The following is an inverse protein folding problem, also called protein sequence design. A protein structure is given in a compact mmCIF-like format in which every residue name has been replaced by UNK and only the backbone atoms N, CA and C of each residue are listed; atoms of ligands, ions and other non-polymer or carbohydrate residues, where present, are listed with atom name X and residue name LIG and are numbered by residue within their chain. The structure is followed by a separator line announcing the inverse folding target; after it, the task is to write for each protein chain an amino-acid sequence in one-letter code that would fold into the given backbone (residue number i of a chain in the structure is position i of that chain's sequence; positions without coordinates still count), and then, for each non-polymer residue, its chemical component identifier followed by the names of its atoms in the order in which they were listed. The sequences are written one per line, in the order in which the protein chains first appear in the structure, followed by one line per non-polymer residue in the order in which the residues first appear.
data_IF_342015796057
#
_entry.id   IF_342015796057
#
_cell.length_a   1.000
_cell.length_b   1.000
_cell.length_c   1.000
_cell.angle_alpha   90.00
_cell.angle_beta   90.00
_cell.angle_gamma   90.00
#
_symmetry.space_group_name_H-M   'P 1'
#
loop_
_entity.id
_entity.type
_entity.pdbx_description
1 polymer ?
#
# COMPACT_ATOMS: atom_id res chain seq x y z
N UNK A 1 69.08 58.04 5.17
CA UNK A 1 67.71 58.63 3.87
C UNK A 1 67.51 57.31 3.33
N UNK A 2 66.50 56.55 3.34
CA UNK A 2 64.97 56.21 2.95
C UNK A 2 64.37 55.30 3.24
N UNK A 3 63.26 55.74 3.54
CA UNK A 3 62.16 54.99 4.44
C UNK A 3 61.48 54.49 3.35
N UNK A 4 60.87 52.68 3.36
CA UNK A 4 59.76 52.67 2.33
C UNK A 4 59.32 51.67 3.30
N UNK A 5 58.15 52.06 4.30
CA UNK A 5 57.37 50.64 4.75
C UNK A 5 56.68 50.12 4.15
N UNK A 6 56.62 48.70 4.77
CA UNK A 6 55.73 47.15 4.05
C UNK A 6 54.39 47.72 4.13
N UNK A 7 53.50 47.85 3.63
CA UNK A 7 51.87 47.29 4.22
C UNK A 7 51.86 45.70 4.43
N UNK A 8 51.38 45.09 5.25
CA UNK A 8 51.05 44.13 5.33
C UNK A 8 49.58 44.08 5.53
N UNK A 9 49.30 43.54 4.07
CA UNK A 9 47.98 43.00 3.21
C UNK A 9 47.54 42.24 4.54
N UNK A 10 46.39 41.98 4.94
CA UNK A 10 45.46 40.90 5.61
C UNK A 10 44.78 40.55 5.03
N UNK A 11 44.78 39.24 4.68
CA UNK A 11 43.70 38.30 4.09
C UNK A 11 42.77 37.65 4.48
N UNK A 12 42.34 38.56 4.86
CA UNK A 12 40.41 38.13 5.16
C UNK A 12 40.09 37.03 4.50
N UNK A 13 40.14 35.57 5.42
CA UNK A 13 39.57 34.19 5.13
C UNK A 13 38.14 34.37 5.28
N UNK A 14 37.49 34.58 4.36
CA UNK A 14 36.05 34.00 4.56
C UNK A 14 35.94 32.73 4.42
N UNK A 15 35.78 32.33 5.72
CA UNK A 15 35.34 31.05 6.02
C UNK A 15 33.51 30.79 5.40
N UNK A 16 33.78 30.63 4.66
CA UNK A 16 32.75 29.94 3.69
C UNK A 16 32.21 29.05 4.75
N UNK A 17 30.76 29.66 5.85
CA UNK A 17 30.10 28.41 6.44
C UNK A 17 29.24 27.42 5.64
N UNK A 18 29.72 26.61 5.57
CA UNK A 18 29.41 24.96 4.96
C UNK A 18 27.78 25.44 5.45
N UNK A 19 27.05 25.62 5.06
CA UNK A 19 25.58 25.84 5.77
C UNK A 19 25.04 23.72 5.89
N UNK A 20 25.02 23.51 7.18
CA UNK A 20 24.69 22.27 6.93
C UNK A 20 23.45 21.77 6.27
N UNK A 21 23.88 20.54 5.38
CA UNK A 21 22.33 20.15 4.33
C UNK A 21 21.12 20.28 4.88
N UNK A 22 20.14 21.40 4.27
CA UNK A 22 19.11 21.33 4.69
C UNK A 22 18.26 19.82 4.86
N UNK A 23 17.78 19.87 5.95
CA UNK A 23 17.05 18.57 5.98
C UNK A 23 15.51 18.49 5.11
N UNK A 24 15.76 17.46 4.06
CA UNK A 24 14.53 17.52 2.83
C UNK A 24 13.43 17.56 3.44
N UNK A 25 12.29 18.09 3.31
CA UNK A 25 11.04 18.73 4.24
C UNK A 25 10.57 17.39 4.17
N UNK A 26 9.60 17.26 5.05
CA UNK A 26 8.65 16.34 5.24
C UNK A 26 7.61 15.89 4.44
N UNK A 27 6.73 14.92 3.95
CA UNK A 27 5.69 14.48 2.84
C UNK A 27 5.10 13.47 3.70
N UNK A 28 3.48 13.70 3.28
CA UNK A 28 2.91 12.70 3.53
C UNK A 28 1.37 12.10 2.70
N UNK A 29 0.93 10.95 3.12
CA UNK A 29 0.35 10.26 2.49
C UNK A 29 -0.75 9.59 3.33
N UNK A 30 -1.73 10.00 3.00
CA UNK A 30 -3.00 9.27 3.94
C UNK A 30 -4.07 8.54 2.72
N UNK A 31 -4.27 7.04 3.49
CA UNK A 31 -5.01 5.98 2.40
C UNK A 31 -6.03 5.76 3.33
N UNK A 32 -7.64 6.11 2.35
CA UNK A 32 -8.79 6.15 3.51
C UNK A 32 -9.43 4.76 2.80
N UNK A 33 -8.89 3.89 3.01
CA UNK A 33 -9.43 2.55 2.66
C UNK A 33 -10.89 2.23 3.45
N UNK A 34 -11.59 1.07 3.18
CA UNK A 34 -13.14 0.41 3.21
C UNK A 34 -13.04 0.32 4.83
N UNK A 35 -11.63 -0.09 5.26
CA UNK A 35 -11.91 -0.33 6.45
C UNK A 35 -10.83 0.66 7.65
N UNK A 36 -9.74 0.60 6.74
CA UNK A 36 -8.60 1.68 7.81
C UNK A 36 -9.07 2.68 7.10
N UNK A 37 -8.35 4.08 8.09
CA UNK A 37 -7.80 5.10 7.65
C UNK A 37 -5.93 5.35 8.03
N UNK A 38 -5.38 5.38 7.26
CA UNK A 38 -3.62 5.37 7.57
C UNK A 38 -3.42 6.79 7.03
N UNK A 39 -2.75 6.78 8.00
CA UNK A 39 -1.00 7.90 7.80
C UNK A 39 0.22 7.88 7.27
N UNK A 40 1.24 7.93 6.48
CA UNK A 40 2.41 7.70 6.48
C UNK A 40 3.13 9.50 6.12
N UNK A 41 3.83 9.52 7.18
CA UNK A 41 4.65 11.09 7.41
C UNK A 41 6.27 10.52 7.17
N UNK A 42 6.57 10.90 6.10
CA UNK A 42 8.17 10.46 5.72
C UNK A 42 9.01 11.80 5.17
N UNK A 43 10.50 11.63 5.38
CA UNK A 43 11.09 12.65 4.82
C UNK A 43 12.59 11.48 3.87
N UNK A 44 12.16 12.35 2.96
CA UNK A 44 13.10 12.01 1.76
C UNK A 44 14.76 11.79 2.28
N UNK A 45 15.06 10.87 1.27
CA UNK A 45 16.45 10.47 1.34
C UNK A 45 17.50 10.07 -0.01
N UNK A 46 18.34 9.67 0.00
CA UNK A 46 19.08 9.44 -1.01
C UNK A 46 18.09 7.78 -2.03
N UNK A 47 17.99 7.22 -0.98
CA UNK A 47 17.41 5.99 -0.98
C UNK A 47 16.53 5.21 -1.25
N UNK A 48 15.39 6.82 -1.13
CA UNK A 48 13.87 6.87 -1.04
C UNK A 48 13.83 7.68 0.53
N UNK A 49 12.90 7.14 1.12
CA UNK A 49 12.54 8.08 1.80
C UNK A 49 12.76 7.37 3.71
N UNK A 50 12.37 7.98 4.66
CA UNK A 50 12.89 7.38 6.59
C UNK A 50 11.29 7.87 7.01
N UNK A 51 10.37 7.03 7.35
CA UNK A 51 9.40 7.18 8.29
C UNK A 51 9.44 7.46 9.51
N UNK A 52 9.02 9.08 9.31
CA UNK A 52 9.35 10.00 10.81
C UNK A 52 8.14 10.04 11.92
N UNK A 53 6.77 9.54 10.95
CA UNK A 53 5.67 9.38 11.89
C UNK A 53 4.61 8.52 10.97
N UNK A 54 3.77 7.92 11.41
CA UNK A 54 2.36 6.77 11.40
C UNK A 54 1.23 7.03 12.06
N UNK A 55 -0.10 6.35 11.03
CA UNK A 55 -0.92 6.20 12.35
C UNK A 55 -2.25 5.43 11.46
N UNK A 56 -2.98 4.52 11.93
CA UNK A 56 -3.60 3.86 11.63
C UNK A 56 -4.41 3.20 12.61
N UNK A 57 -5.88 3.67 12.02
CA UNK A 57 -7.45 3.02 13.07
C UNK A 57 -8.55 3.15 11.89
N UNK A 58 -9.26 1.30 12.56
CA UNK A 58 -10.58 1.25 12.00
C UNK A 58 -11.38 2.00 12.15
N UNK A 59 -12.23 2.30 10.86
CA UNK A 59 -12.94 3.73 10.46
C UNK A 59 -14.00 2.83 9.88
N UNK A 60 -14.00 1.73 9.57
CA UNK A 60 -15.46 0.74 8.76
C UNK A 60 -15.90 1.39 8.47
N UNK A 61 -15.61 2.71 7.16
CA UNK A 61 -16.07 3.63 6.20
C UNK A 61 -17.30 2.62 5.59
N UNK A 62 -16.74 1.51 4.79
CA UNK A 62 -17.71 0.44 3.76
C UNK A 62 -18.91 0.14 4.43
N UNK A 63 -18.41 0.07 6.10
CA UNK A 63 -20.26 -0.61 6.67
C UNK A 63 -21.05 -0.43 5.71
N UNK A 64 -21.64 -1.42 5.41
CA UNK A 64 -23.26 -1.32 4.60
C UNK A 64 -22.79 -0.74 3.50
N UNK A 65 -22.18 -0.19 2.97
CA UNK A 65 -21.74 0.14 1.51
C UNK A 65 -22.44 -0.28 0.38
N UNK A 66 -21.66 -1.94 0.62
CA UNK A 66 -22.30 -3.17 -0.40
C UNK A 66 -23.97 -3.36 -0.24
N UNK A 67 -24.54 -3.27 0.74
CA UNK A 67 -26.09 -3.13 0.96
C UNK A 67 -26.70 -2.26 0.61
N UNK A 68 -26.09 -1.26 1.06
CA UNK A 68 -27.16 0.56 1.05
C UNK A 68 -26.64 1.39 -0.53
N UNK A 69 -25.63 1.14 -1.06
CA UNK A 69 -25.09 2.21 -1.89
C UNK A 69 -24.86 3.69 -1.16
N UNK A 70 -24.67 3.88 0.24
CA UNK A 70 -24.29 5.11 1.05
C UNK A 70 -23.43 4.62 2.50
N UNK A 71 -22.54 5.87 2.56
CA UNK A 71 -22.01 5.86 3.60
C UNK A 71 -22.53 6.31 4.81
N UNK A 72 -22.99 5.70 5.44
CA UNK A 72 -23.70 5.94 6.45
C UNK A 72 -23.09 6.79 8.01
N UNK A 73 -23.70 7.44 8.66
CA UNK A 73 -23.16 9.00 9.17
C UNK A 73 -22.42 9.02 10.27
N UNK A 74 -22.75 7.30 10.99
CA UNK A 74 -21.49 6.87 12.10
C UNK A 74 -20.55 6.58 11.55
N UNK A 75 -20.39 6.23 10.31
CA UNK A 75 -19.09 5.75 9.31
C UNK A 75 -18.17 6.80 9.09
N UNK A 76 -19.23 7.80 8.46
CA UNK A 76 -18.46 9.60 8.12
C UNK A 76 -17.87 9.68 9.30
N UNK A 77 -18.70 9.97 10.19
CA UNK A 77 -18.03 10.66 11.46
C UNK A 77 -16.68 10.23 12.12
N UNK A 78 -16.66 8.63 12.54
CA UNK A 78 -15.10 7.71 12.71
C UNK A 78 -14.07 8.53 11.72
N UNK A 79 -14.44 8.28 10.28
CA UNK A 79 -13.77 8.72 9.72
C UNK A 79 -13.28 10.26 9.59
N UNK A 80 -14.22 11.33 9.55
CA UNK A 80 -13.33 12.53 9.75
C UNK A 80 -12.50 12.66 11.17
N UNK A 81 -13.34 11.92 12.02
CA UNK A 81 -12.29 12.15 13.41
C UNK A 81 -10.83 11.58 13.67
N UNK A 82 -10.76 10.58 12.67
CA UNK A 82 -9.58 9.62 12.12
C UNK A 82 -8.72 10.41 11.57
N UNK A 83 -9.00 11.24 10.47
CA UNK A 83 -8.60 12.40 9.44
C UNK A 83 -8.08 13.46 10.63
N UNK A 84 -8.96 14.10 11.28
CA UNK A 84 -8.74 15.06 11.88
C UNK A 84 -7.21 15.00 12.68
N UNK A 85 -7.07 13.93 13.04
CA UNK A 85 -5.84 12.93 13.77
C UNK A 85 -4.60 13.40 12.92
N UNK A 86 -4.88 12.80 11.67
CA UNK A 86 -3.99 12.46 10.65
C UNK A 86 -3.69 14.30 9.97
N UNK A 87 -4.64 15.27 10.38
CA UNK A 87 -4.37 16.68 10.06
C UNK A 87 -3.44 17.41 10.96
N UNK A 88 -3.42 16.89 12.52
CA UNK A 88 -2.93 17.15 13.55
C UNK A 88 -1.41 16.99 13.74
N UNK A 89 -1.35 15.66 13.00
CA UNK A 89 0.26 14.97 12.85
C UNK A 89 0.50 15.64 11.94
N UNK A 90 0.50 16.01 10.75
CA UNK A 90 0.75 16.72 9.94
C UNK A 90 1.33 17.89 9.73
N UNK A 91 0.41 18.51 10.81
CA UNK A 91 0.84 19.91 10.69
C UNK A 91 1.93 19.85 11.79
N UNK A 92 1.92 19.07 12.79
CA UNK A 92 2.83 19.04 14.07
C UNK A 92 4.17 18.93 13.25
N UNK A 93 4.56 17.82 11.99
CA UNK A 93 5.49 17.20 11.48
C UNK A 93 5.71 18.67 10.43
N UNK A 94 5.56 19.16 10.42
CA UNK A 94 5.54 20.81 9.31
C UNK A 94 5.53 20.68 7.76
N UNK A 95 4.60 19.18 7.16
CA UNK A 95 4.68 18.62 6.61
C UNK A 95 3.44 20.10 5.65
N UNK A 96 4.50 19.98 4.20
CA UNK A 96 3.84 21.20 3.17
C UNK A 96 3.62 20.30 2.11
N UNK A 97 3.39 19.24 2.07
CA UNK A 97 3.50 18.34 0.37
C UNK A 97 2.98 16.94 0.96
N UNK A 98 1.55 16.92 0.31
CA UNK A 98 0.90 15.40 0.70
C UNK A 98 -0.06 14.93 0.00
N UNK A 99 -0.50 13.97 -0.27
CA UNK A 99 -1.57 13.61 -1.21
C UNK A 99 -2.10 12.68 -0.02
N UNK A 100 -3.60 12.87 -0.24
CA UNK A 100 -4.90 11.67 0.57
C UNK A 100 -5.87 11.19 -0.44
N UNK A 101 -5.91 10.20 -0.43
CA UNK A 101 -6.87 9.46 -1.05
C UNK A 101 -7.55 8.83 -0.33
N UNK A 102 -9.42 8.61 -1.09
CA UNK A 102 -10.29 7.60 -0.60
C UNK A 102 -10.52 6.38 -1.94
N UNK A 103 -10.33 5.35 -1.52
CA UNK A 103 -10.63 4.06 -2.44
C UNK A 103 -11.70 3.50 -2.52
N UNK A 104 -11.80 2.32 -2.38
CA UNK A 104 -13.43 1.21 -3.15
C UNK A 104 -14.26 1.59 -2.26
N UNK A 105 -14.40 2.44 -0.87
CA UNK A 105 -15.94 2.80 -0.44
C UNK A 105 -16.33 4.00 -0.67
N UNK A 106 -15.34 4.96 -1.22
CA UNK A 106 -15.55 6.15 -1.49
C UNK A 106 -15.97 5.84 -2.96
N UNK A 107 -15.50 5.34 -3.87
CA UNK A 107 -16.32 5.16 -5.05
C UNK A 107 -17.47 4.48 -5.49
N UNK A 108 -17.85 3.41 -4.56
CA UNK A 108 -18.75 2.95 -4.87
C UNK A 108 -20.03 4.17 -4.22
N UNK A 109 -19.57 4.81 -3.17
CA UNK A 109 -21.32 5.61 -2.13
C UNK A 109 -21.71 6.75 -3.39
N UNK A 110 -22.70 6.77 -3.31
CA UNK A 110 -23.59 7.58 -4.33
C UNK A 110 -23.39 9.30 -3.67
N UNK A 111 -22.95 9.63 -1.60
CA UNK A 111 -22.81 10.27 -1.43
C UNK A 111 -21.65 10.46 -1.13
N UNK A 112 -20.85 10.30 -1.75
CA UNK A 112 -18.91 10.45 -1.49
C UNK A 112 -18.84 11.83 -1.67
N UNK A 113 -19.49 12.69 -2.39
CA UNK A 113 -19.72 14.14 -2.22
C UNK A 113 -19.68 14.46 -1.16
N UNK A 114 -20.66 14.52 -0.75
CA UNK A 114 -21.19 15.07 0.97
C UNK A 114 -19.86 14.79 1.86
N UNK A 115 -19.33 13.02 1.85
CA UNK A 115 -18.75 13.06 2.75
C UNK A 115 -17.00 13.88 2.94
N UNK A 116 -16.58 14.00 1.17
CA UNK A 116 -15.47 14.28 0.78
C UNK A 116 -15.05 16.39 1.26
N UNK A 117 -16.20 16.86 0.72
CA UNK A 117 -16.59 18.25 1.19
C UNK A 117 -16.78 18.30 2.95
N UNK A 118 -16.95 17.21 3.43
CA UNK A 118 -17.59 17.26 4.51
C UNK A 118 -15.64 17.37 5.42
N UNK A 119 -14.81 16.60 5.09
CA UNK A 119 -13.65 16.29 5.27
C UNK A 119 -12.80 17.77 5.44
N UNK A 120 -13.35 18.20 4.21
CA UNK A 120 -12.30 19.82 3.96
C UNK A 120 -12.88 20.79 4.63
N UNK A 121 -14.05 20.81 5.21
CA UNK A 121 -14.59 21.98 5.66
C UNK A 121 -14.41 21.87 7.58
N UNK A 122 -13.98 20.36 7.50
CA UNK A 122 -13.93 20.07 9.55
C UNK A 122 -12.31 19.87 9.58
N UNK A 123 -11.86 18.99 8.79
CA UNK A 123 -10.25 18.91 8.71
C UNK A 123 -9.42 19.34 7.84
N UNK A 124 -9.90 20.42 6.85
CA UNK A 124 -8.61 20.93 6.16
C UNK A 124 -8.06 19.88 4.78
N UNK A 125 -8.26 19.01 5.16
CA UNK A 125 -7.82 17.83 4.25
C UNK A 125 -8.30 18.06 2.97
N UNK A 126 -8.12 17.64 1.55
CA UNK A 126 -8.29 17.41 0.37
C UNK A 126 -7.93 16.34 -0.42
N UNK A 127 -9.20 15.32 -0.08
CA UNK A 127 -9.22 13.82 -0.75
C UNK A 127 -9.24 13.85 -1.79
N UNK A 128 -8.88 13.61 -2.91
CA UNK A 128 -9.04 12.82 -3.90
C UNK A 128 -9.77 11.38 -3.75
N UNK A 129 -11.02 10.89 -4.08
CA UNK A 129 -11.09 9.63 -4.89
C UNK A 129 -10.16 9.32 -5.95
N UNK A 130 -9.37 8.25 -5.84
CA UNK A 130 -8.74 7.42 -7.21
C UNK A 130 -9.83 6.67 -7.60
N UNK A 131 -8.96 5.89 -8.64
CA UNK A 131 -9.82 5.21 -9.71
C UNK A 131 -8.83 3.79 -9.22
N UNK A 132 -9.55 2.45 -9.33
CA UNK A 132 -9.07 1.31 -8.84
C UNK A 132 -7.50 0.91 -9.70
N UNK A 133 -7.70 1.53 -10.80
CA UNK A 133 -6.00 1.86 -11.74
C UNK A 133 -5.33 2.12 -11.30
N UNK A 134 -5.63 3.74 -10.43
CA UNK A 134 -4.44 4.28 -9.93
C UNK A 134 -4.23 3.64 -9.03
N UNK A 135 -4.96 2.78 -7.97
CA UNK A 135 -4.85 2.47 -7.03
C UNK A 135 -3.73 1.49 -7.07
N UNK A 136 -4.34 0.58 -7.70
CA UNK A 136 -3.28 -0.85 -8.38
C UNK A 136 -1.40 -0.49 -8.78
N UNK A 137 -1.72 0.72 -9.54
CA UNK A 137 -0.09 1.44 -9.75
C UNK A 137 0.45 1.96 -8.19
N UNK A 138 -0.31 2.22 -7.96
CA UNK A 138 0.42 3.06 -6.47
C UNK A 138 0.83 1.80 -5.47
N UNK A 139 0.06 0.92 -5.22
CA UNK A 139 0.52 -0.43 -4.70
C UNK A 139 1.46 -0.83 -5.45
N UNK A 140 1.95 -1.37 -6.74
CA UNK A 140 3.01 -1.61 -7.22
C UNK A 140 3.95 -0.82 -7.09
N UNK A 141 4.11 0.47 -7.09
CA UNK A 141 5.14 1.37 -7.04
C UNK A 141 5.59 1.65 -5.62
N UNK A 142 4.52 1.58 -4.24
CA UNK A 142 4.80 1.04 -3.05
C UNK A 142 5.65 -0.06 -2.75
N UNK A 143 5.50 -1.36 -3.19
CA UNK A 143 6.27 -2.35 -3.30
C UNK A 143 7.52 -2.71 -4.44
N UNK A 144 7.99 -1.48 -5.19
CA UNK A 144 9.35 -1.80 -5.88
C UNK A 144 10.44 -2.10 -4.92
N UNK A 145 10.78 -1.38 -3.94
CA UNK A 145 11.96 -2.00 -3.21
C UNK A 145 11.59 -3.75 -3.71
N UNK A 146 10.93 -4.27 -2.85
CA UNK A 146 10.93 -5.95 -2.47
C UNK A 146 11.00 -6.56 -3.81
N UNK A 147 10.81 -6.08 -5.09
CA UNK A 147 10.99 -7.01 -6.18
C UNK A 147 12.54 -7.64 -6.18
N UNK A 148 12.70 -8.69 -7.15
CA UNK A 148 13.92 -9.31 -6.99
C UNK A 148 14.25 -9.22 -8.56
N UNK A 149 15.92 -8.71 -8.75
CA UNK A 149 16.41 -8.30 -10.04
C UNK A 149 16.33 -9.64 -11.03
N UNK A 150 16.12 -10.71 -10.77
CA UNK A 150 15.96 -11.98 -11.34
C UNK A 150 14.72 -12.06 -11.88
N UNK A 151 13.77 -11.60 -10.84
CA UNK A 151 12.38 -11.70 -11.47
C UNK A 151 11.88 -11.21 -12.90
N UNK A 152 11.64 -12.12 -13.71
CA UNK A 152 10.96 -11.66 -14.81
C UNK A 152 9.28 -11.21 -14.89
N UNK A 153 8.76 -12.15 -13.77
CA UNK A 153 6.75 -11.68 -13.91
C UNK A 153 6.91 -11.66 -12.65
N UNK A 154 6.32 -10.68 -12.48
CA UNK A 154 5.84 -10.13 -11.12
C UNK A 154 4.21 -10.10 -11.19
N UNK A 155 3.95 -10.54 -9.91
CA UNK A 155 2.36 -10.63 -9.11
C UNK A 155 2.36 -9.91 -8.00
N UNK A 156 1.83 -8.70 -7.64
CA UNK A 156 1.83 -7.52 -6.80
C UNK A 156 0.04 -7.89 -6.73
N UNK A 157 -0.04 -7.99 -5.22
CA UNK A 157 -1.66 -8.38 -4.60
C UNK A 157 -1.55 -7.57 -3.70
N UNK A 158 -2.59 -6.80 -3.51
CA UNK A 158 -3.06 -5.67 -2.75
C UNK A 158 -4.30 -6.38 -1.75
N UNK A 159 -4.52 -7.03 -0.46
CA UNK A 159 -5.46 -7.44 0.10
C UNK A 159 -6.40 -6.21 0.82
N UNK A 160 -6.94 -5.51 -0.12
CA UNK A 160 -8.03 -4.67 0.69
C UNK A 160 -9.40 -5.08 1.77
N UNK A 161 -9.66 -4.01 2.30
CA UNK A 161 -11.06 -3.83 3.28
C UNK A 161 -12.30 -4.35 2.31
N UNK A 162 -12.18 -3.29 0.83
CA UNK A 162 -13.72 -3.43 -0.12
C UNK A 162 -13.05 -3.92 -1.31
N UNK A 163 -11.62 -3.97 -1.55
CA UNK A 163 -11.35 -5.05 -2.98
C UNK A 163 -10.05 -5.86 -2.72
N UNK A 164 -9.80 -6.41 -3.57
CA UNK A 164 -8.19 -6.83 -3.85
C UNK A 164 -7.71 -6.63 -5.20
N UNK A 165 -6.64 -5.87 -5.69
CA UNK A 165 -6.31 -5.61 -6.80
C UNK A 165 -5.31 -6.42 -6.76
N UNK A 166 -4.94 -7.02 -8.42
CA UNK A 166 -3.83 -7.97 -8.18
C UNK A 166 -3.27 -7.39 -9.66
N UNK A 167 -1.76 -7.37 -9.79
CA UNK A 167 -1.47 -6.86 -11.18
C UNK A 167 0.18 -7.78 -11.83
N UNK A 168 -0.34 -7.96 -12.95
CA UNK A 168 0.60 -8.95 -13.38
C UNK A 168 1.67 -7.69 -13.96
N UNK A 169 2.86 -8.12 -14.29
CA UNK A 169 3.81 -7.36 -14.56
C UNK A 169 4.73 -7.97 -15.42
N UNK A 170 5.25 -7.38 -17.22
CA UNK A 170 6.52 -8.44 -17.30
C UNK A 170 7.61 -7.83 -17.67
N UNK A 171 8.88 -7.61 -16.77
CA UNK A 171 10.11 -7.07 -17.00
C UNK A 171 10.51 -8.37 -17.39
N UNK A 172 10.82 -9.04 -18.43
CA UNK A 172 11.56 -9.84 -19.16
C UNK A 172 12.52 -8.75 -20.19
N UNK A 173 11.79 -8.23 -20.82
CA UNK A 173 12.37 -6.86 -21.63
C UNK A 173 13.01 -5.58 -20.51
N UNK A 174 13.29 -5.79 -19.65
CA UNK A 174 13.83 -4.70 -18.84
C UNK A 174 15.06 -5.30 -18.24
N UNK A 175 16.14 -4.75 -18.44
CA UNK A 175 18.01 -5.01 -17.33
C UNK A 175 17.00 -5.33 -16.02
N UNK A 176 18.02 -5.97 -15.18
CA UNK A 176 17.54 -6.24 -13.78
C UNK A 176 17.68 -4.85 -13.10
N UNK A 177 19.09 -3.73 -13.26
CA UNK A 177 18.87 -2.62 -12.71
C UNK A 177 18.19 -1.51 -13.10
N UNK A 178 17.31 -1.89 -13.73
CA UNK A 178 16.26 -1.09 -13.83
C UNK A 178 15.05 -1.05 -13.77
N UNK A 179 14.88 -2.50 -13.42
CA UNK A 179 13.39 -2.63 -13.09
C UNK A 179 13.03 -2.08 -11.76
N UNK A 180 13.43 -1.71 -10.42
CA UNK A 180 12.98 -1.35 -9.43
C UNK A 180 12.62 0.36 -9.72
N UNK A 181 13.47 1.08 -10.88
CA UNK A 181 13.19 2.49 -11.18
C UNK A 181 12.10 2.46 -11.82
N UNK A 182 12.08 1.36 -12.81
CA UNK A 182 10.64 1.30 -13.85
C UNK A 182 9.06 1.17 -13.05
N UNK A 183 9.19 0.23 -11.78
CA UNK A 183 8.39 0.10 -10.49
C UNK A 183 8.02 1.50 -10.26
N UNK A 184 8.73 2.11 -9.53
CA UNK A 184 8.71 3.16 -8.83
C UNK A 184 7.89 4.13 -9.56
N UNK A 185 8.32 4.30 -10.96
CA UNK A 185 7.47 4.77 -12.00
C UNK A 185 5.87 5.14 -12.59
N UNK A 186 5.53 3.70 -12.03
CA UNK A 186 4.28 3.80 -11.84
C UNK A 186 3.40 4.63 -10.95
N UNK A 187 3.89 5.16 -10.24
CA UNK A 187 2.86 6.27 -9.04
C UNK A 187 2.90 7.86 -9.64
N UNK A 188 2.23 8.08 -10.00
CA UNK A 188 1.74 9.21 -11.25
C UNK A 188 1.86 10.17 -9.35
N UNK A 189 2.80 11.60 -9.79
CA UNK A 189 3.26 12.53 -9.10
C UNK A 189 1.57 13.30 -8.89
N UNK A 190 0.83 13.49 -10.01
CA UNK A 190 -0.33 14.15 -9.65
C UNK A 190 -1.58 13.42 -10.36
N UNK A 191 -2.88 13.65 -9.91
CA UNK A 191 -3.87 12.86 -10.41
C UNK A 191 -4.33 13.19 -12.06
N UNK A 192 -4.12 12.44 -13.12
CA UNK A 192 -4.14 12.40 -14.20
C UNK A 192 -2.68 12.33 -14.71
N UNK A 193 -1.90 12.68 -14.44
CA UNK A 193 -0.24 13.23 -14.81
C UNK A 193 0.19 11.51 -15.37
N UNK A 194 -0.40 10.81 -15.74
CA UNK A 194 -0.27 9.53 -16.74
C UNK A 194 -0.15 9.94 -18.24
N UNK A 195 -1.45 10.90 -18.32
CA UNK A 195 -0.63 11.84 -19.90
C UNK A 195 0.11 12.64 -20.13
N UNK A 196 1.12 12.94 -19.10
CA UNK A 196 1.32 13.98 -19.23
C UNK A 196 3.21 13.63 -18.85
N UNK A 197 3.02 12.27 -18.25
CA UNK A 197 4.44 11.59 -17.57
C UNK A 197 4.80 10.31 -18.91
N UNK A 198 5.76 10.65 -19.24
CA UNK A 198 6.30 9.25 -20.72
C UNK A 198 7.27 8.39 -20.10
N UNK A 199 7.89 8.76 -18.89
CA UNK A 199 8.44 7.53 -18.22
C UNK A 199 6.76 6.66 -17.56
N UNK A 200 5.81 7.05 -16.54
CA UNK A 200 5.16 6.43 -16.39
C UNK A 200 3.80 6.09 -17.42
N UNK A 201 3.97 6.30 -18.24
CA UNK A 201 3.50 5.88 -19.44
C UNK A 201 4.38 4.57 -19.72
N UNK A 202 5.35 4.57 -20.19
CA UNK A 202 6.41 3.59 -20.68
C UNK A 202 6.45 2.46 -19.77
N UNK A 203 6.54 2.99 -18.02
CA UNK A 203 6.13 2.03 -17.05
C UNK A 203 4.90 1.01 -17.24
N UNK A 204 3.67 1.50 -17.49
CA UNK A 204 2.75 1.22 -17.55
C UNK A 204 2.65 0.16 -18.78
N UNK A 205 3.37 0.40 -19.68
CA UNK A 205 3.34 -0.91 -20.58
C UNK A 205 3.70 -2.00 -20.29
N UNK A 206 4.04 -2.36 -19.14
CA UNK A 206 4.73 -3.26 -18.51
C UNK A 206 3.45 -4.11 -17.75
N UNK A 207 2.55 -3.41 -17.79
CA UNK A 207 1.39 -4.17 -16.81
C UNK A 207 0.93 -4.73 -17.85
N UNK A 208 0.68 -5.90 -17.95
CA UNK A 208 -0.23 -6.96 -19.18
C UNK A 208 -1.17 -7.05 -18.86
N UNK A 209 -1.68 -7.03 -17.74
CA UNK A 209 -2.89 -7.07 -16.94
C UNK A 209 -3.64 -6.71 -15.90
N UNK A 210 -4.82 -6.52 -15.21
CA UNK A 210 -4.37 -6.30 -13.55
C UNK A 210 -6.55 -6.61 -13.89
N UNK A 211 -6.43 -6.72 -12.55
CA UNK A 211 -7.86 -6.98 -11.52
C UNK A 211 -7.80 -6.24 -10.73
N UNK A 212 -9.41 -5.27 -10.49
CA UNK A 212 -9.94 -4.99 -8.96
C UNK A 212 -11.26 -6.03 -8.85
N UNK A 213 -11.08 -7.01 -8.02
CA UNK A 213 -12.07 -7.75 -7.42
C UNK A 213 -13.04 -6.75 -6.22
N UNK A 214 -14.07 -6.65 -6.49
CA UNK A 214 -15.00 -6.32 -5.44
C UNK A 214 -14.77 -6.93 -4.08
N UNK A 215 -14.22 -7.61 -3.85
CA UNK A 215 -14.09 -8.33 -2.57
C UNK A 215 -12.88 -8.46 -2.18
N UNK A 216 -12.74 -7.44 -1.19
CA UNK A 216 -11.86 -7.58 0.18
C UNK A 216 -12.44 -8.49 1.52
N UNK A 217 -11.45 -8.29 2.62
CA UNK A 217 -11.42 -8.82 3.80
C UNK A 217 -12.98 -8.49 4.51
N UNK A 218 -13.53 -7.32 4.42
CA UNK A 218 -15.01 -6.96 4.98
C UNK A 218 -16.31 -7.03 3.96
N UNK A 219 -15.89 -6.62 2.90
CA UNK A 219 -17.24 -7.36 2.11
C UNK A 219 -17.34 -8.79 1.81
N UNK A 220 -16.10 -9.67 1.74
CA UNK A 220 -16.29 -11.34 1.44
C UNK A 220 -16.74 -11.71 3.01
N UNK A 221 -16.19 -11.01 4.16
CA UNK A 221 -16.85 -11.35 5.78
C UNK A 221 -17.64 -11.13 5.70
N UNK A 222 -18.56 -9.54 5.26
CA UNK A 222 -19.77 -9.31 5.23
C UNK A 222 -20.94 -10.61 4.88
N UNK A 223 -20.49 -10.72 3.84
CA UNK A 223 -21.53 -11.92 2.66
C UNK A 223 -21.52 -13.06 2.80
N UNK A 224 -20.28 -13.65 3.75
CA UNK A 224 -20.77 -15.16 4.58
C UNK A 224 -21.11 -14.94 6.04
N UNK A 225 -20.58 -13.66 6.96
CA UNK A 225 -21.01 -14.06 7.81
C UNK A 225 -22.49 -14.80 8.53
N UNK A 226 -23.18 -15.11 7.95
CA UNK A 226 -24.67 -15.83 7.96
C UNK A 226 -23.79 -16.93 8.33
N UNK A 227 -22.94 -17.90 7.88
CA UNK A 227 -22.22 -18.78 7.97
C UNK A 227 -21.63 -19.02 9.52
N UNK A 228 -22.23 -20.15 10.10
CA UNK A 228 -21.50 -19.99 11.70
C UNK A 228 -20.51 -21.06 11.36
N UNK A 229 -19.63 -21.95 10.97
CA UNK A 229 -18.95 -22.99 10.30
C UNK A 229 -18.00 -22.43 10.34
N UNK A 230 -17.19 -22.43 10.97
CA UNK A 230 -15.75 -21.65 10.07
C UNK A 230 -15.06 -21.89 8.60
N UNK A 231 -15.43 -23.59 9.10
CA UNK A 231 -14.47 -24.30 7.50
C UNK A 231 -15.54 -24.51 6.46
N UNK A 232 -17.06 -24.23 6.44
CA UNK A 232 -18.10 -24.13 5.58
C UNK A 232 -17.74 -22.39 4.94
N UNK A 233 -18.04 -21.76 5.78
CA UNK A 233 -17.12 -20.27 5.72
C UNK A 233 -16.41 -19.96 5.10
N UNK A 234 -15.23 -20.25 5.47
CA UNK A 234 -13.72 -20.30 4.55
C UNK A 234 -14.27 -20.92 3.18
N UNK A 235 -14.68 -22.07 3.04
CA UNK A 235 -14.41 -22.62 1.72
C UNK A 235 -15.35 -21.84 0.79
N UNK A 236 -16.94 -21.39 1.26
CA UNK A 236 -17.60 -20.49 0.47
C UNK A 236 -16.59 -19.10 0.16
N UNK A 237 -16.42 -18.82 1.02
CA UNK A 237 -15.57 -17.64 0.80
C UNK A 237 -14.41 -17.40 -0.39
N UNK A 238 -13.63 -18.59 -0.50
CA UNK A 238 -12.72 -19.42 -1.40
C UNK A 238 -12.97 -19.61 -2.96
N UNK A 239 -14.30 -20.31 -2.75
CA UNK A 239 -14.96 -20.64 -3.90
C UNK A 239 -15.85 -19.14 -4.71
N UNK A 240 -16.13 -18.23 -3.73
CA UNK A 240 -16.62 -16.71 -4.47
C UNK A 240 -15.31 -15.69 -5.11
N UNK A 241 -14.19 -16.30 -4.21
CA UNK A 241 -13.26 -15.07 -4.37
C UNK A 241 -12.54 -15.30 -5.93
N UNK A 242 -12.43 -17.08 -6.36
CA UNK A 242 -11.86 -17.98 -7.41
C UNK A 242 -13.20 -17.36 -8.84
N UNK A 243 -14.48 -17.75 -8.26
CA UNK A 243 -15.08 -17.55 -9.25
C UNK A 243 -15.25 -15.75 -9.84
N UNK A 244 -14.84 -15.00 -8.89
CA UNK A 244 -15.33 -13.83 -9.20
C UNK A 244 -13.28 -13.40 -10.08
N UNK A 245 -12.54 -13.88 -9.80
CA UNK A 245 -11.29 -13.65 -10.22
C UNK A 245 -11.11 -14.64 -11.83
N UNK A 246 -11.91 -15.19 -11.96
CA UNK A 246 -11.75 -16.68 -13.16
C UNK A 246 -11.00 -16.10 -14.25
N UNK A 247 -11.45 -14.75 -15.16
CA UNK A 247 -11.32 -14.27 -16.16
C UNK A 247 -9.92 -13.78 -16.36
N UNK A 248 -8.94 -13.50 -14.30
CA UNK A 248 -7.94 -13.37 -14.81
C UNK A 248 -6.88 -14.37 -14.63
N UNK A 249 -7.46 -15.69 -14.41
CA UNK A 249 -7.10 -16.62 -14.07
C UNK A 249 -6.39 -17.38 -15.42
N UNK A 250 -6.25 -16.87 -16.82
CA UNK A 250 -5.55 -17.31 -17.53
C UNK A 250 -3.70 -17.24 -17.65
N UNK A 251 -3.41 -16.27 -17.16
CA UNK A 251 -2.44 -16.12 -16.63
C UNK A 251 -1.76 -17.20 -15.51
N UNK A 252 -2.03 -17.98 -14.89
CA UNK A 252 -1.50 -18.62 -13.92
C UNK A 252 -0.83 -19.73 -14.84
N UNK A 253 -1.43 -20.06 -15.78
CA UNK A 253 -0.67 -21.28 -16.84
C UNK A 253 0.68 -20.48 -17.68
N UNK A 254 0.48 -19.41 -17.84
CA UNK A 254 2.16 -18.66 -18.19
C UNK A 254 3.05 -18.46 -17.28
N UNK A 255 2.95 -19.31 -16.03
CA UNK A 255 4.14 -19.14 -15.07
C UNK A 255 4.83 -20.79 -15.03
N UNK A 256 3.91 -21.65 -15.27
CA UNK A 256 4.46 -22.81 -15.79
C UNK A 256 5.93 -22.93 -16.42
N UNK A 257 6.82 -21.95 -16.90
CA UNK A 257 8.13 -22.07 -17.43
C UNK A 257 9.02 -21.95 -16.30
N UNK A 258 9.80 -21.08 -15.47
CA UNK A 258 10.87 -21.72 -14.84
C UNK A 258 11.12 -21.31 -13.41
N UNK A 259 11.62 -21.90 -12.75
CA UNK A 259 11.96 -21.62 -11.25
C UNK A 259 12.19 -20.95 -11.21
N UNK A 260 12.03 -19.36 -10.87
CA UNK A 260 13.13 -17.75 -10.43
C UNK A 260 12.91 -16.65 -11.58
N UNK A 261 12.13 -16.71 -12.24
CA UNK A 261 11.26 -15.98 -13.45
C UNK A 261 10.17 -15.13 -12.78
N UNK A 262 9.53 -16.10 -11.66
CA UNK A 262 8.19 -15.32 -11.08
C UNK A 262 8.03 -14.86 -9.51
N UNK A 263 7.81 -13.87 -9.53
CA UNK A 263 7.75 -13.94 -7.95
C UNK A 263 6.05 -13.14 -7.68
N UNK A 264 5.87 -13.56 -6.24
CA UNK A 264 4.59 -13.01 -6.23
C UNK A 264 4.77 -11.78 -4.59
N UNK A 265 4.30 -10.51 -4.70
CA UNK A 265 4.20 -9.66 -3.55
C UNK A 265 3.02 -9.77 -2.92
N UNK A 266 3.10 -9.83 -2.16
CA UNK A 266 1.29 -9.69 -1.33
C UNK A 266 1.41 -8.64 0.00
N UNK A 267 1.05 -7.73 -0.19
CA UNK A 267 0.37 -6.58 0.37
C UNK A 267 -0.69 -6.63 1.37
N UNK A 268 -0.79 -6.47 2.20
CA UNK A 268 -1.95 -5.88 3.03
C UNK A 268 -1.98 -6.60 4.63
N UNK A 269 -2.77 -6.58 5.26
CA UNK A 269 -2.98 -6.48 6.50
C UNK A 269 -3.12 -8.00 6.61
N UNK A 270 -4.11 -8.39 6.14
CA UNK A 270 -3.72 -10.23 5.96
C UNK A 270 -2.56 -11.11 5.90
N UNK A 271 -1.51 -10.44 5.03
CA UNK A 271 -0.17 -11.58 4.54
C UNK A 271 0.97 -11.14 5.62
N UNK A 272 0.51 -10.00 5.79
CA UNK A 272 1.67 -9.52 6.92
C UNK A 272 1.01 -9.84 8.62
N UNK A 273 0.15 -10.07 8.88
CA UNK A 273 -0.17 -10.71 9.81
C UNK A 273 -0.09 -12.32 10.01
N UNK A 274 -0.03 -13.36 9.16
CA UNK A 274 0.26 -14.64 8.69
C UNK A 274 1.81 -14.46 9.00
N UNK A 275 2.21 -13.47 8.64
CA UNK A 275 3.62 -13.51 8.36
C UNK A 275 4.02 -13.33 9.47
N UNK A 276 3.80 -12.79 10.72
CA UNK A 276 3.73 -11.99 12.22
C UNK A 276 3.83 -13.85 13.03
N UNK A 277 2.14 -14.34 12.92
CA UNK A 277 2.01 -15.25 13.07
C UNK A 277 2.72 -16.73 12.82
N UNK A 278 3.45 -16.73 11.62
CA UNK A 278 4.35 -17.60 11.32
C UNK A 278 5.63 -17.65 11.97
N UNK A 279 6.10 -16.08 11.69
CA UNK A 279 7.41 -15.70 12.94
C UNK A 279 7.15 -15.97 14.16
N UNK A 280 6.01 -16.42 15.14
CA UNK A 280 5.70 -16.52 16.30
C UNK A 280 5.71 -14.97 17.23
N UNK A 281 5.43 -14.35 16.28
CA UNK A 281 5.43 -12.63 16.89
C UNK A 281 3.96 -12.42 18.03
N UNK A 282 4.73 -12.14 19.39
CA UNK A 282 3.33 -11.83 20.18
C UNK A 282 3.59 -10.54 20.43
N UNK A 283 4.26 -9.89 19.38
CA UNK A 283 3.76 -8.12 18.66
C UNK A 283 4.54 -7.89 17.89
N UNK A 284 3.51 -7.25 16.77
CA UNK A 284 4.09 -6.85 15.38
C UNK A 284 5.66 -6.28 15.27
N UNK A 285 6.18 -6.60 14.12
CA UNK A 285 7.74 -6.04 14.03
C UNK A 285 7.59 -6.03 13.05
N UNK A 286 7.43 -4.76 12.22
CA UNK A 286 7.73 -4.29 10.99
C UNK A 286 8.85 -4.72 10.33
N UNK A 287 9.84 -4.43 11.05
CA UNK A 287 11.13 -4.42 10.11
C UNK A 287 11.68 -6.29 10.25
N UNK A 288 10.99 -7.00 10.81
CA UNK A 288 10.83 -8.36 10.29
C UNK A 288 10.26 -9.15 9.82
N UNK A 289 9.05 -8.34 9.13
CA UNK A 289 7.58 -8.63 8.54
C UNK A 289 8.04 -8.05 6.88
N UNK A 290 8.23 -6.93 6.98
CA UNK A 290 8.56 -6.49 5.85
C UNK A 290 9.40 -6.39 5.06
N UNK A 291 9.14 -6.97 3.91
CA UNK A 291 10.49 -7.66 2.86
C UNK A 291 10.81 -9.41 3.28
N UNK A 292 10.20 -9.86 4.35
CA UNK A 292 10.67 -11.33 4.36
C UNK A 292 9.48 -11.93 3.58
N UNK A 293 10.73 -13.51 3.11
CA UNK A 293 10.11 -14.38 2.22
C UNK A 293 9.12 -15.10 3.46
N UNK A 294 7.81 -15.47 2.88
CA UNK A 294 6.87 -16.65 3.21
C UNK A 294 6.76 -17.75 2.86
N UNK A 295 7.42 -18.52 3.36
CA UNK A 295 7.32 -20.02 2.53
C UNK A 295 5.77 -20.06 2.60
N UNK A 296 5.35 -20.43 1.37
CA UNK A 296 4.16 -20.71 1.19
C UNK A 296 3.19 -22.12 1.91
N UNK A 297 3.73 -23.08 2.34
CA UNK A 297 3.51 -24.25 3.14
C UNK A 297 3.53 -23.55 4.56
N UNK A 298 4.30 -22.93 5.29
CA UNK A 298 3.89 -22.02 6.19
C UNK A 298 3.09 -21.04 5.93
N UNK A 299 2.49 -20.54 5.70
CA UNK A 299 1.67 -19.33 5.22
C UNK A 299 0.15 -20.36 5.27
N UNK A 300 0.25 -21.46 4.57
CA UNK A 300 -0.52 -22.54 4.52
C UNK A 300 -1.39 -23.13 5.86
N UNK A 301 -0.04 -23.83 6.47
CA UNK A 301 -0.24 -24.13 7.68
C UNK A 301 -0.90 -23.25 8.89
N UNK A 302 -0.34 -21.72 8.80
CA UNK A 302 -1.04 -20.85 9.57
C UNK A 302 -2.35 -20.68 9.03
N UNK A 303 -2.63 -20.62 7.89
CA UNK A 303 -4.35 -20.41 7.00
C UNK A 303 -5.30 -21.76 7.94
N UNK A 304 -5.00 -22.91 7.68
CA UNK A 304 -5.58 -24.33 8.30
C UNK A 304 -5.82 -24.31 9.87
N UNK A 305 -4.60 -23.84 10.89
CA UNK A 305 -4.20 -23.38 12.04
C UNK A 305 -5.87 -22.37 12.55
N UNK A 306 -5.86 -21.06 11.70
CA UNK A 306 -6.62 -20.08 12.08
C UNK A 306 -8.10 -20.46 11.88
N UNK A 307 -8.39 -20.93 10.16
CA UNK A 307 -9.60 -22.01 10.25
C UNK A 307 -10.29 -22.71 11.12
N UNK A 308 -9.33 -23.48 11.76
CA UNK A 308 -9.68 -24.68 12.64
C UNK A 308 -10.23 -23.43 14.25
N UNK A 309 -9.33 -22.86 14.62
CA UNK A 309 -10.00 -21.77 15.47
C UNK A 309 -11.32 -21.35 15.74
N UNK A 310 -11.92 -21.48 16.48
CA UNK A 310 -12.92 -20.46 17.06
C UNK A 310 -13.00 -18.83 17.36
N UNK A 311 -14.32 -18.07 17.17
CA UNK A 311 -14.10 -16.35 16.92
C UNK A 311 -12.94 -16.25 18.30
N UNK A 312 -13.23 -16.56 19.36
CA UNK A 312 -12.87 -16.66 21.05
C UNK A 312 -11.50 -16.72 20.87
N UNK A 313 -11.24 -17.85 20.51
CA UNK A 313 -9.52 -18.08 20.26
C UNK A 313 -9.16 -17.57 19.24
N UNK A 314 -9.14 -17.40 18.42
CA UNK A 314 -8.85 -16.43 17.20
C UNK A 314 -8.62 -14.81 17.64
N UNK A 315 -9.29 -14.27 18.44
CA UNK A 315 -9.34 -13.04 19.03
C UNK A 315 -8.03 -12.96 20.16
N UNK A 316 -8.16 -14.32 20.48
CA UNK A 316 -7.24 -14.42 22.33
C UNK A 316 -5.71 -14.54 21.30
N UNK A 317 -5.57 -14.65 19.84
CA UNK A 317 -4.40 -15.35 19.58
C UNK A 317 -3.40 -14.33 19.24
N UNK A 318 -2.59 -14.47 19.82
CA UNK A 318 -1.35 -13.56 20.32
C UNK A 318 -0.47 -12.94 18.81
N UNK A 319 -0.41 -13.50 17.60
CA UNK A 319 -0.03 -13.01 16.40
C UNK A 319 -1.35 -12.62 15.61
N UNK A 320 -2.52 -11.96 15.98
CA UNK A 320 -3.73 -11.80 15.07
C UNK A 320 -4.22 -10.34 15.88
N UNK A 321 -4.51 -10.34 17.11
CA UNK A 321 -5.08 -9.83 18.17
C UNK A 321 -6.56 -9.31 17.60
N UNK A 322 -7.47 -8.89 18.60
CA UNK A 322 -8.89 -8.95 18.29
C UNK A 322 -9.41 -7.44 17.06
N UNK A 323 -8.51 -6.86 16.77
CA UNK A 323 -8.94 -5.67 15.70
C UNK A 323 -8.78 -6.33 14.64
N UNK A 324 -8.19 -8.02 14.18
CA UNK A 324 -8.02 -8.42 13.16
C UNK A 324 -8.75 -9.92 12.92
N UNK A 325 -8.77 -10.54 13.78
CA UNK A 325 -9.46 -11.49 14.09
C UNK A 325 -10.95 -11.97 13.38
N UNK A 326 -12.00 -10.92 13.22
CA UNK A 326 -13.18 -11.06 12.82
C UNK A 326 -12.59 -11.10 10.91
N UNK A 327 -11.49 -10.55 10.42
CA UNK A 327 -11.65 -10.48 9.21
C UNK A 327 -10.46 -11.29 8.66
N UNK A 328 -9.98 -11.96 9.60
CA UNK A 328 -8.71 -13.03 8.60
C UNK A 328 -8.74 -13.80 8.36
N UNK A 329 -10.37 -14.48 8.38
CA UNK A 329 -10.84 -15.93 7.56
C UNK A 329 -10.94 -15.30 6.52
N UNK A 330 -11.52 -14.44 6.36
CA UNK A 330 -11.70 -13.68 5.01
C UNK A 330 -10.30 -13.47 3.82
N UNK A 331 -9.46 -12.65 4.38
CA UNK A 331 -8.39 -12.57 3.97
C UNK A 331 -7.29 -13.88 3.74
N UNK A 332 -7.64 -14.88 4.70
CA UNK A 332 -6.97 -16.24 4.28
C UNK A 332 -7.63 -16.92 2.96
N UNK A 333 -8.27 -17.08 3.48
CA UNK A 333 -9.44 -17.13 1.92
C UNK A 333 -8.74 -16.72 0.63
N UNK A 334 -9.23 -15.56 0.62
CA UNK A 334 -8.30 -14.85 -0.68
C UNK A 334 -7.12 -15.57 -0.72
N UNK A 335 -5.65 -15.10 0.05
CA UNK A 335 -4.62 -15.78 -0.27
C UNK A 335 -4.51 -17.07 -0.70
N UNK A 336 -5.07 -17.95 0.19
CA UNK A 336 -4.89 -19.44 -0.57
C UNK A 336 -5.27 -19.76 -1.55
N UNK A 337 -6.73 -18.80 -2.23
CA UNK A 337 -6.84 -18.95 -3.43
C UNK A 337 -5.96 -18.50 -4.64
N UNK A 338 -5.83 -17.52 -4.08
CA UNK A 338 -3.99 -16.90 -5.05
C UNK A 338 -3.14 -17.85 -5.28
N UNK A 339 -2.59 -17.91 -4.25
CA UNK A 339 -1.89 -19.09 -4.06
C UNK A 339 -1.66 -20.59 -4.25
N UNK A 340 -2.93 -20.92 -4.95
CA UNK A 340 -4.08 -21.81 -5.50
C UNK A 340 -3.86 -21.73 -7.13
N UNK A 341 -3.69 -20.43 -7.46
CA UNK A 341 -4.14 -20.48 -8.97
C UNK A 341 -2.44 -19.81 -9.86
N UNK A 342 -2.09 -19.36 -8.82
CA UNK A 342 -0.72 -18.78 -9.23
C UNK A 342 0.28 -19.87 -8.29
N UNK A 343 1.00 -21.13 -8.11
CA UNK A 343 1.41 -22.04 -7.56
C UNK A 343 2.85 -20.88 -7.41
N UNK A 344 3.67 -20.89 -6.52
CA UNK A 344 4.91 -20.60 -5.72
C UNK A 344 5.47 -21.19 -4.88
N UNK A 345 6.90 -21.13 -4.00
CA UNK A 345 7.53 -21.82 -2.99
C UNK A 345 7.03 -20.84 -2.17
N UNK A 346 7.52 -19.81 -2.22
CA UNK A 346 7.44 -18.29 -1.31
C UNK A 346 6.79 -17.12 -1.87
N UNK A 347 6.55 -16.51 -1.08
CA UNK A 347 5.51 -15.00 -1.41
C UNK A 347 6.71 -13.38 -0.74
N UNK A 348 6.76 -12.94 -1.37
CA UNK A 348 7.46 -11.71 -0.61
C UNK A 348 6.10 -10.84 0.11
N UNK A 349 6.50 -10.87 1.69
CA UNK A 349 5.48 -10.04 2.18
C UNK A 349 6.25 -8.37 1.99
N UNK A 350 4.65 -7.47 2.18
CA UNK A 350 4.67 -6.16 2.26
C UNK A 350 3.97 -5.70 3.51
N UNK A 351 4.97 -5.01 3.79
CA UNK A 351 4.12 -3.70 4.82
C UNK A 351 3.95 -2.21 4.29
N UNK A 352 4.07 -2.52 3.05
CA UNK A 352 4.46 -1.37 2.10
C UNK A 352 2.90 -1.40 0.86
N UNK A 353 3.01 -0.42 0.18
CA UNK A 353 1.72 -0.16 -0.93
C UNK A 353 1.71 1.05 -0.95
N UNK A 354 -0.14 1.64 -1.34
CA UNK A 354 -0.38 2.49 -1.52
C UNK A 354 0.01 3.82 -1.21
N UNK A 355 0.25 3.90 0.20
CA UNK A 355 1.29 4.93 0.65
C UNK A 355 2.44 4.89 0.55
N UNK A 356 3.08 4.29 0.35
CA UNK A 356 4.57 4.74 0.00
C UNK A 356 4.66 4.52 -1.55
N UNK A 357 3.66 3.94 -2.52
CA UNK A 357 3.35 5.19 -4.01
C UNK A 357 3.23 5.91 -3.72
N UNK A 358 2.15 6.58 -2.87
CA UNK A 358 2.04 7.94 -2.81
C UNK A 358 3.18 8.82 -2.51
N UNK A 359 4.03 8.33 -1.79
CA UNK A 359 5.15 9.13 -1.15
C UNK A 359 6.63 9.12 -2.61
N UNK A 360 6.81 8.32 -3.59
CA UNK A 360 7.37 8.26 -4.45
C UNK A 360 7.11 9.08 -5.32
N UNK A 361 5.36 9.24 -5.73
CA UNK A 361 4.72 9.82 -6.65
C UNK A 361 5.49 11.74 -6.27
N UNK A 362 4.79 11.64 -4.92
CA UNK A 362 5.38 13.21 -4.34
C UNK A 362 7.35 13.22 -4.47
N UNK A 363 8.17 12.61 -4.15
CA UNK A 363 9.37 12.60 -4.31
C UNK A 363 9.74 13.31 -6.00
N UNK A 364 9.33 12.47 -6.57
CA UNK A 364 9.62 12.25 -8.43
C UNK A 364 8.85 13.79 -8.85
N UNK A 365 7.88 14.40 -8.13
CA UNK A 365 7.66 15.81 -8.36
C UNK A 365 8.91 16.86 -8.20
N UNK A 366 9.18 16.58 -6.93
CA UNK A 366 10.39 17.18 -6.74
C UNK A 366 11.97 17.44 -7.15
N UNK A 367 12.14 16.05 -7.77
CA UNK A 367 13.14 15.94 -9.01
C UNK A 367 13.01 16.39 -10.86
N UNK A 368 11.83 16.51 -10.70
CA UNK A 368 11.17 17.28 -12.11
C UNK A 368 12.25 18.61 -11.95
N UNK A 369 12.85 19.23 -13.29
CA UNK A 369 13.49 20.61 -12.95
C UNK A 369 12.36 21.36 -12.95
N UNK A 370 12.57 22.76 -12.60
CA UNK A 370 11.38 23.68 -12.71
C UNK A 370 11.35 23.72 -13.98
N UNK A 371 9.69 23.83 -14.54
CA UNK A 371 9.53 24.65 -15.76
C UNK A 371 9.63 26.16 -15.89
N UNK A 372 10.50 26.38 -15.98
CA UNK A 372 10.64 27.76 -16.55
C UNK A 372 9.39 28.29 -17.28
N UNK A 373 8.63 28.48 -16.78
CA UNK A 373 7.41 29.44 -17.44
C UNK A 373 7.93 30.84 -18.61
#
# INVERSE_FOLDING_TARGET
MDNQAGQSGEVVAQERRQSAPRKAQPLAAIDLGTNNCRLLVARPNPDGFQVIDSFSRAVRLGERVEETGVLSPAAMDRAVEALGVCAEKIRRNGVRRMRAVATEACRRAINRHQFVERVRVETGLRMDVISAEEEARLAVAGCAPLHEADADHLLVVDIGGGSTEMIWIDLSGTPPHLRGRLLMALAPARRGALNADDRARAAAAHIVDWVSAPLGVATLHARFQHLTDARARYDAMRACFEAEVAAFAPYARRTGGAPGAFQIIGASGTVTTLAGAHLGLRRYDRNRVDGMWLPVAGAMAMIEELVALDDLARESHPGIGADRSLLIVAGAAILATILALWPTEKLRVADRGLREGLLYGLIGEGMAPARRL
#
